data_IF_146078534194
#
_entry.id   IF_146078534194
#
_cell.length_a   1.000
_cell.length_b   1.000
_cell.length_c   1.000
_cell.angle_alpha   90.00
_cell.angle_beta   90.00
_cell.angle_gamma   90.00
#
_symmetry.space_group_name_H-M   'P 1'
#
loop_
_entity.id
_entity.type
_entity.pdbx_description
1 polymer ?
#
# COMPACT_ATOMS: atom_id res chain seq x y z
N UNK A 1 45.07 -14.22 -83.88
CA UNK A 1 43.19 -15.10 -83.77
C UNK A 1 43.23 -15.95 -82.39
N UNK A 2 43.75 -15.77 -81.15
CA UNK A 2 43.86 -16.66 -80.10
C UNK A 2 43.39 -15.79 -79.50
N UNK A 3 42.95 -14.74 -78.95
CA UNK A 3 42.15 -14.21 -77.62
C UNK A 3 40.92 -14.16 -77.05
N UNK A 4 39.91 -14.84 -78.21
CA UNK A 4 38.41 -14.70 -78.20
C UNK A 4 37.79 -16.53 -77.69
N UNK A 5 38.71 -17.11 -77.43
CA UNK A 5 38.24 -18.75 -76.76
C UNK A 5 38.27 -18.31 -75.42
N UNK A 6 39.69 -18.13 -74.93
CA UNK A 6 40.18 -18.17 -73.78
C UNK A 6 38.79 -17.23 -72.79
N UNK A 7 38.55 -16.23 -73.40
CA UNK A 7 38.00 -15.04 -72.29
C UNK A 7 35.82 -16.01 -72.20
N UNK A 8 35.96 -16.90 -72.91
CA UNK A 8 34.41 -17.41 -73.01
C UNK A 8 34.86 -18.84 -72.33
N UNK A 9 35.97 -19.12 -71.76
CA UNK A 9 35.42 -20.07 -70.86
C UNK A 9 36.03 -19.96 -69.72
N UNK A 10 37.04 -18.59 -69.59
CA UNK A 10 37.13 -17.60 -68.23
C UNK A 10 35.23 -17.36 -67.51
N UNK A 11 35.09 -16.95 -68.58
CA UNK A 11 33.67 -16.23 -68.17
C UNK A 11 32.48 -17.09 -68.08
N UNK A 12 32.44 -18.49 -68.61
CA UNK A 12 31.89 -19.84 -68.44
C UNK A 12 32.24 -20.32 -66.87
N UNK A 13 33.60 -20.18 -66.37
CA UNK A 13 33.88 -20.85 -65.31
C UNK A 13 33.55 -19.84 -64.39
N UNK A 14 33.20 -18.41 -64.33
CA UNK A 14 33.12 -17.59 -63.32
C UNK A 14 31.43 -17.82 -63.08
N UNK A 15 30.83 -17.88 -64.14
CA UNK A 15 28.94 -18.02 -63.99
C UNK A 15 28.96 -19.29 -63.47
N UNK A 16 29.57 -20.37 -63.35
CA UNK A 16 29.30 -21.39 -62.18
C UNK A 16 29.74 -21.32 -61.51
N UNK A 17 30.86 -20.75 -60.82
CA UNK A 17 31.59 -20.42 -59.77
C UNK A 17 29.90 -19.18 -58.79
N UNK A 18 29.67 -18.12 -60.05
CA UNK A 18 28.54 -17.27 -58.76
C UNK A 18 27.68 -17.67 -58.50
N UNK A 19 27.12 -18.98 -59.64
CA UNK A 19 25.68 -19.90 -59.44
C UNK A 19 25.52 -20.60 -58.11
N UNK A 20 27.05 -21.32 -57.63
CA UNK A 20 27.27 -22.23 -56.84
C UNK A 20 27.44 -21.19 -55.43
N UNK A 21 28.17 -19.86 -55.08
CA UNK A 21 28.07 -19.18 -54.32
C UNK A 21 26.82 -18.57 -53.82
N UNK A 22 25.79 -18.41 -55.07
CA UNK A 22 24.38 -17.66 -54.86
C UNK A 22 23.53 -19.55 -53.91
N UNK A 23 23.72 -20.38 -54.49
CA UNK A 23 23.15 -21.38 -53.78
C UNK A 23 23.67 -21.89 -52.85
N UNK A 24 24.82 -21.49 -52.49
CA UNK A 24 25.41 -21.39 -50.58
C UNK A 24 24.54 -20.39 -50.17
N UNK A 25 25.17 -18.99 -50.25
CA UNK A 25 24.08 -17.91 -49.92
C UNK A 25 22.82 -18.18 -49.51
N UNK A 26 22.02 -18.58 -50.29
CA UNK A 26 20.65 -18.89 -50.30
C UNK A 26 20.07 -20.41 -49.02
N UNK A 27 21.27 -21.00 -49.03
CA UNK A 27 21.51 -22.06 -47.72
C UNK A 27 21.83 -21.60 -46.21
N UNK A 28 22.53 -20.97 -46.55
CA UNK A 28 23.28 -19.90 -45.40
C UNK A 28 22.09 -19.27 -44.80
N UNK A 29 21.45 -18.26 -45.68
CA UNK A 29 20.26 -17.75 -45.05
C UNK A 29 19.20 -18.42 -44.84
N UNK A 30 18.71 -19.20 -45.01
CA UNK A 30 18.04 -20.03 -44.68
C UNK A 30 17.82 -20.67 -43.24
N UNK A 31 19.61 -21.34 -43.00
CA UNK A 31 19.74 -22.04 -42.06
C UNK A 31 19.79 -20.69 -40.46
N UNK A 32 20.14 -19.54 -40.74
CA UNK A 32 19.89 -18.53 -40.50
C UNK A 32 18.97 -17.95 -39.75
N UNK A 33 17.96 -18.17 -40.48
CA UNK A 33 16.80 -18.15 -40.37
C UNK A 33 15.69 -18.90 -39.36
N UNK A 34 16.36 -20.06 -39.39
CA UNK A 34 15.44 -21.05 -38.38
C UNK A 34 16.59 -21.12 -36.78
N UNK A 35 17.53 -21.22 -37.40
CA UNK A 35 18.46 -20.98 -35.94
C UNK A 35 17.83 -19.78 -35.31
N UNK A 36 17.47 -18.50 -36.01
CA UNK A 36 16.84 -17.68 -35.34
C UNK A 36 15.72 -18.12 -34.56
N UNK A 37 14.81 -18.59 -35.60
CA UNK A 37 13.31 -18.88 -34.69
C UNK A 37 13.00 -19.78 -33.74
N UNK A 38 14.51 -21.05 -33.67
CA UNK A 38 14.83 -21.95 -32.45
C UNK A 38 15.16 -20.98 -31.62
N UNK A 39 15.73 -19.92 -31.51
CA UNK A 39 16.53 -18.92 -30.46
C UNK A 39 15.69 -18.06 -29.65
N UNK A 40 14.16 -17.56 -30.54
CA UNK A 40 12.96 -17.07 -29.88
C UNK A 40 12.42 -17.69 -29.14
N UNK A 41 11.86 -18.99 -29.74
CA UNK A 41 11.31 -20.07 -29.12
C UNK A 41 11.77 -20.24 -27.24
N UNK A 42 13.49 -20.54 -27.65
CA UNK A 42 13.95 -20.87 -26.59
C UNK A 42 13.70 -19.59 -25.46
N UNK A 43 13.88 -18.39 -25.84
CA UNK A 43 14.02 -17.01 -25.25
C UNK A 43 12.25 -17.09 -24.51
N UNK A 44 11.40 -17.37 -25.40
CA UNK A 44 9.54 -17.38 -24.53
C UNK A 44 9.77 -17.93 -23.59
N UNK A 45 10.11 -19.71 -23.81
CA UNK A 45 9.87 -20.68 -22.83
C UNK A 45 11.17 -20.14 -21.40
N UNK A 46 12.45 -19.78 -21.46
CA UNK A 46 13.01 -19.17 -20.08
C UNK A 46 12.41 -17.80 -19.51
N UNK A 47 11.54 -16.99 -20.32
CA UNK A 47 10.80 -16.01 -20.12
C UNK A 47 9.46 -16.49 -19.29
N UNK A 48 8.80 -17.61 -19.61
CA UNK A 48 7.50 -18.04 -19.03
C UNK A 48 8.00 -18.44 -17.67
N UNK A 49 8.86 -19.37 -18.00
CA UNK A 49 9.77 -19.46 -16.50
C UNK A 49 10.38 -18.67 -15.64
N UNK A 50 10.68 -17.69 -15.99
CA UNK A 50 11.49 -16.76 -14.97
C UNK A 50 10.00 -16.22 -14.58
N UNK A 51 8.63 -15.85 -15.23
CA UNK A 51 7.54 -15.37 -14.70
C UNK A 51 7.14 -16.51 -13.72
N UNK A 52 7.37 -17.70 -13.77
CA UNK A 52 6.77 -18.43 -12.92
C UNK A 52 7.64 -18.74 -11.44
N UNK A 53 9.20 -18.17 -12.04
CA UNK A 53 9.51 -18.37 -10.82
C UNK A 53 9.69 -16.77 -9.41
N UNK A 54 9.41 -16.04 -9.98
CA UNK A 54 9.06 -14.48 -9.71
C UNK A 54 8.05 -14.71 -9.27
N UNK A 55 6.99 -15.37 -9.46
CA UNK A 55 5.53 -15.52 -8.54
C UNK A 55 5.93 -16.11 -7.62
N UNK A 56 6.33 -17.63 -8.00
CA UNK A 56 6.65 -18.08 -6.20
C UNK A 56 7.74 -17.43 -5.32
N UNK A 57 8.48 -16.73 -6.10
CA UNK A 57 9.05 -16.13 -4.96
C UNK A 57 8.83 -14.72 -3.86
N UNK A 58 7.56 -14.29 -4.81
CA UNK A 58 6.56 -13.23 -4.37
C UNK A 58 6.02 -13.91 -3.16
N UNK A 59 5.10 -15.01 -3.68
CA UNK A 59 4.98 -16.28 -2.15
C UNK A 59 5.53 -16.71 -1.02
N UNK A 60 6.42 -17.11 -1.69
CA UNK A 60 7.67 -17.05 -0.45
C UNK A 60 7.89 -16.39 0.39
N UNK A 61 8.41 -15.22 -0.25
CA UNK A 61 8.44 -14.00 0.51
C UNK A 61 7.22 -13.56 2.02
N UNK A 62 5.68 -13.94 0.65
CA UNK A 62 4.89 -13.68 1.43
C UNK A 62 4.70 -14.19 2.75
N UNK A 63 4.89 -15.78 2.71
CA UNK A 63 4.75 -16.73 3.74
C UNK A 63 6.19 -16.35 4.82
N UNK A 64 7.10 -16.23 4.32
CA UNK A 64 8.12 -15.76 5.02
C UNK A 64 7.97 -14.62 6.28
N UNK A 65 7.44 -13.34 5.68
CA UNK A 65 6.99 -12.06 6.38
C UNK A 65 5.62 -12.34 6.88
N UNK A 66 4.64 -13.47 6.92
CA UNK A 66 3.72 -14.06 7.80
C UNK A 66 3.87 -14.42 9.00
N UNK A 67 4.99 -15.22 9.06
CA UNK A 67 5.81 -16.23 9.91
C UNK A 67 6.89 -15.37 10.82
N UNK A 68 7.35 -14.02 10.09
CA UNK A 68 7.77 -13.28 10.91
C UNK A 68 7.12 -12.18 11.49
N UNK A 69 6.11 -11.93 11.12
CA UNK A 69 5.15 -11.11 11.79
C UNK A 69 5.08 -11.80 13.13
N UNK A 70 4.03 -13.15 12.75
CA UNK A 70 3.58 -13.82 14.09
C UNK A 70 4.78 -14.14 15.36
N UNK A 71 6.03 -14.57 14.69
CA UNK A 71 7.30 -14.53 15.67
C UNK A 71 7.58 -12.88 16.95
N UNK A 72 7.60 -12.28 16.01
CA UNK A 72 7.40 -10.88 16.58
C UNK A 72 6.45 -10.92 17.72
N UNK A 73 5.29 -10.68 17.03
CA UNK A 73 3.82 -10.77 17.86
C UNK A 73 3.98 -12.14 18.96
N UNK A 74 4.36 -13.13 18.91
CA UNK A 74 4.79 -14.17 19.72
C UNK A 74 6.08 -14.12 20.75
N UNK A 75 6.90 -13.69 20.69
CA UNK A 75 8.33 -13.09 21.17
C UNK A 75 7.28 -11.64 22.38
N UNK A 76 6.73 -10.93 21.62
CA UNK A 76 6.25 -9.84 22.54
C UNK A 76 5.62 -10.20 23.48
N UNK A 77 4.64 -11.12 22.93
CA UNK A 77 3.81 -12.10 24.10
C UNK A 77 4.41 -12.74 25.58
N UNK A 78 4.96 -13.24 24.91
CA UNK A 78 5.65 -14.30 25.87
C UNK A 78 6.80 -13.06 26.92
N UNK A 79 7.20 -12.30 26.38
CA UNK A 79 7.95 -10.86 26.96
C UNK A 79 7.67 -10.41 28.11
N UNK A 80 5.54 -9.88 27.36
CA UNK A 80 4.75 -9.27 28.60
C UNK A 80 4.51 -10.16 29.90
N UNK A 81 5.02 -11.74 29.73
CA UNK A 81 4.25 -12.64 30.39
C UNK A 81 5.82 -12.79 31.32
N UNK A 82 6.89 -12.37 30.63
CA UNK A 82 7.75 -12.45 31.49
C UNK A 82 7.81 -11.06 32.49
N UNK A 83 7.64 -10.17 32.44
CA UNK A 83 7.14 -8.94 32.97
C UNK A 83 5.86 -8.71 33.54
N UNK A 84 5.76 -9.18 34.82
CA UNK A 84 4.58 -8.67 35.52
C UNK A 84 5.07 -7.32 36.25
N UNK A 85 4.76 -6.19 34.82
CA UNK A 85 5.06 -4.90 35.22
C UNK A 85 4.11 -3.84 34.77
N UNK A 86 3.36 -4.88 33.63
CA UNK A 86 2.54 -4.30 33.00
C UNK A 86 1.03 -3.46 32.97
N UNK A 87 1.09 -3.24 34.55
CA UNK A 87 -0.18 -2.34 34.98
C UNK A 87 0.48 -0.74 34.44
N UNK A 88 1.72 -0.46 34.11
CA UNK A 88 2.36 0.99 34.62
C UNK A 88 2.72 1.29 32.78
N UNK A 89 2.46 0.03 32.31
CA UNK A 89 2.87 0.80 30.92
C UNK A 89 2.22 1.42 29.78
N UNK A 90 2.21 2.81 29.39
CA UNK A 90 1.29 3.45 28.78
C UNK A 90 1.88 3.37 27.46
N UNK A 91 1.10 2.31 26.55
CA UNK A 91 1.21 2.20 25.13
C UNK A 91 -0.04 3.30 23.93
N UNK A 92 -0.64 3.42 24.68
CA UNK A 92 -2.04 4.20 23.59
C UNK A 92 -2.55 5.18 25.03
N UNK A 93 -3.40 5.74 23.72
CA UNK A 93 -4.79 6.90 24.80
C UNK A 93 -5.20 5.80 25.46
N UNK A 94 -6.09 3.91 25.27
CA UNK A 94 -6.70 3.44 26.38
C UNK A 94 -5.71 3.18 27.39
N UNK A 95 -4.28 2.89 27.71
CA UNK A 95 -3.76 3.11 28.52
C UNK A 95 -3.62 3.98 29.39
N UNK A 96 -3.76 5.41 28.73
CA UNK A 96 -3.84 6.69 29.14
C UNK A 96 -5.58 6.52 30.42
N UNK A 97 -6.21 6.28 29.37
CA UNK A 97 -7.77 6.42 29.33
C UNK A 97 -8.01 5.65 31.31
N UNK A 98 -7.28 4.42 31.43
CA UNK A 98 -7.55 3.24 32.33
C UNK A 98 -6.83 4.18 33.32
N UNK A 99 -5.37 4.77 33.43
CA UNK A 99 -5.10 5.94 34.16
C UNK A 99 -5.43 6.67 34.80
N UNK A 100 -6.84 7.26 34.32
CA UNK A 100 -7.57 8.47 35.06
C UNK A 100 -7.30 9.74 34.12
N UNK A 101 -6.95 9.24 32.94
CA UNK A 101 -6.54 10.63 31.72
C UNK A 101 -7.93 10.44 31.04
N UNK A 102 -8.61 11.52 31.35
CA UNK A 102 -10.36 11.82 31.05
C UNK A 102 -10.51 12.85 29.96
N UNK A 103 -9.76 13.66 29.54
CA UNK A 103 -9.30 14.91 28.77
C UNK A 103 -8.98 14.61 27.81
N UNK A 104 -9.82 14.75 26.40
CA UNK A 104 -9.50 14.73 25.20
C UNK A 104 -8.28 15.72 24.88
N UNK A 105 -7.20 15.48 24.21
CA UNK A 105 -6.08 16.24 23.57
C UNK A 105 -5.09 15.36 23.27
N UNK A 106 -3.58 16.70 23.20
CA UNK A 106 -2.70 15.91 22.51
C UNK A 106 -1.89 15.31 24.14
N UNK A 107 -1.67 14.35 24.11
CA UNK A 107 -0.58 13.33 24.83
C UNK A 107 0.48 13.08 24.22
N UNK A 108 1.61 12.49 24.85
CA UNK A 108 2.56 11.92 24.81
C UNK A 108 3.00 10.21 25.19
N UNK A 109 2.76 9.77 23.90
CA UNK A 109 3.37 8.46 24.60
C UNK A 109 5.09 8.12 24.47
N UNK A 110 5.29 7.32 25.58
CA UNK A 110 6.61 7.16 26.56
C UNK A 110 7.46 6.25 25.23
N UNK A 111 8.74 6.55 25.06
CA UNK A 111 9.65 5.87 24.16
C UNK A 111 9.27 4.59 25.06
N UNK A 112 9.60 3.49 23.60
CA UNK A 112 9.98 1.97 24.09
C UNK A 112 11.15 1.53 24.11
N UNK A 113 12.17 1.43 24.77
CA UNK A 113 13.35 0.86 24.57
C UNK A 113 13.47 -0.48 24.43
N UNK A 114 12.88 -1.02 24.40
CA UNK A 114 13.05 -2.00 24.12
C UNK A 114 12.51 -2.99 23.23
N UNK A 115 11.57 -1.93 22.24
CA UNK A 115 11.02 -1.96 21.31
C UNK A 115 11.97 -1.01 20.08
N UNK A 116 12.84 -0.14 20.35
CA UNK A 116 13.33 1.06 20.04
C UNK A 116 12.42 1.80 19.47
N UNK A 117 11.37 1.81 20.20
CA UNK A 117 11.13 3.53 19.61
C UNK A 117 10.73 4.14 19.99
N UNK A 118 10.21 5.64 19.41
CA UNK A 118 10.26 6.73 19.80
C UNK A 118 9.63 7.35 20.70
N UNK A 119 9.61 7.89 21.20
CA UNK A 119 8.51 8.64 21.97
C UNK A 119 7.20 9.73 20.98
N UNK A 120 6.41 9.40 21.13
CA UNK A 120 4.92 9.48 20.47
C UNK A 120 3.90 10.87 20.38
N UNK A 121 3.47 11.71 20.28
CA UNK A 121 2.70 12.77 20.32
C UNK A 121 1.57 12.00 19.65
N UNK A 122 0.33 12.06 20.25
CA UNK A 122 -0.78 11.39 19.65
C UNK A 122 -2.24 12.71 20.28
N UNK A 123 -2.86 12.60 19.24
CA UNK A 123 -4.18 12.94 20.33
C UNK A 123 -4.94 12.09 20.49
N UNK A 124 -5.46 11.78 22.06
CA UNK A 124 -6.28 10.97 22.38
C UNK A 124 -7.82 12.00 22.74
N UNK A 125 -8.94 11.21 22.01
CA UNK A 125 -10.35 11.08 21.97
C UNK A 125 -10.53 10.63 23.31
N UNK A 126 -11.28 11.23 23.90
CA UNK A 126 -11.68 10.75 25.40
C UNK A 126 -13.09 10.28 25.89
N UNK A 127 -13.62 11.19 25.16
CA UNK A 127 -14.88 11.25 25.15
C UNK A 127 -15.71 10.53 24.05
N UNK A 128 -15.68 9.95 23.40
CA UNK A 128 -16.13 9.48 21.97
C UNK A 128 -16.96 7.82 22.68
N UNK A 129 -18.07 7.43 22.47
CA UNK A 129 -18.42 5.89 22.94
C UNK A 129 -17.21 5.16 23.90
N UNK A 130 -16.65 6.34 25.42
CA UNK A 130 -16.39 5.87 26.26
C UNK A 130 -15.08 6.43 25.82
N UNK A 131 -14.12 6.88 24.95
CA UNK A 131 -12.90 7.35 25.03
C UNK A 131 -11.98 6.22 24.66
N UNK A 132 -10.88 6.67 25.20
CA UNK A 132 -9.37 5.96 24.72
C UNK A 132 -9.21 5.79 23.00
N UNK A 133 -9.37 6.35 22.75
CA UNK A 133 -9.25 6.74 21.28
C UNK A 133 -8.34 7.45 20.83
N UNK A 134 -6.84 6.36 20.03
CA UNK A 134 -5.81 7.17 19.61
C UNK A 134 -6.21 7.33 17.72
N UNK A 135 -6.15 8.66 17.48
CA UNK A 135 -6.14 9.39 16.37
C UNK A 135 -5.09 8.67 15.72
N UNK A 136 -5.08 8.14 14.36
CA UNK A 136 -4.03 8.09 12.81
C UNK A 136 -4.18 8.80 12.09
N UNK A 137 -5.28 9.83 11.77
CA UNK A 137 -5.57 10.44 10.61
C UNK A 137 -6.89 11.70 10.80
N UNK A 138 -6.36 12.67 10.69
CA UNK A 138 -7.49 13.67 10.65
C UNK A 138 -7.25 14.56 9.46
N UNK A 139 -8.36 14.89 8.91
CA UNK A 139 -8.93 15.87 7.52
C UNK A 139 -9.81 16.57 7.75
N UNK A 140 -9.62 18.35 8.32
CA UNK A 140 -10.37 19.43 8.37
C UNK A 140 -10.39 20.75 7.76
N UNK A 141 -9.20 20.67 7.96
CA UNK A 141 -9.06 22.33 7.34
C UNK A 141 -8.63 22.44 5.84
N UNK A 142 -7.92 21.47 5.41
CA UNK A 142 -7.39 21.04 3.87
C UNK A 142 -5.86 21.65 3.96
N UNK A 143 -5.23 21.87 4.43
CA UNK A 143 -3.82 22.96 4.44
C UNK A 143 -2.98 22.08 4.02
N UNK A 144 -2.94 20.64 4.93
CA UNK A 144 -2.07 19.94 4.39
C UNK A 144 -1.82 18.67 3.63
N UNK A 145 -0.99 18.82 2.45
CA UNK A 145 -0.97 17.86 1.17
C UNK A 145 -0.52 16.60 1.61
N UNK A 146 -1.94 15.60 1.17
CA UNK A 146 -1.41 14.25 1.62
C UNK A 146 -1.22 13.25 0.25
N UNK A 147 -0.64 14.31 -0.38
CA UNK A 147 0.25 13.65 -2.05
C UNK A 147 1.92 13.85 -1.51
N UNK A 148 2.07 12.75 -0.55
CA UNK A 148 3.27 11.75 0.39
C UNK A 148 4.06 11.04 -0.24
N UNK A 149 5.40 11.25 -0.34
CA UNK A 149 6.03 9.76 -0.63
C UNK A 149 6.10 8.63 0.50
N UNK A 150 6.55 7.27 0.41
CA UNK A 150 6.49 6.36 1.31
C UNK A 150 7.23 6.73 2.72
N UNK A 151 8.40 7.33 2.54
CA UNK A 151 9.05 7.48 3.38
C UNK A 151 8.49 8.41 4.56
N UNK A 152 7.48 9.78 4.18
CA UNK A 152 6.45 10.67 5.13
C UNK A 152 5.16 9.54 5.43
N UNK A 153 4.85 8.97 4.82
CA UNK A 153 3.73 7.86 5.36
C UNK A 153 4.22 6.94 6.43
N UNK A 154 5.13 6.40 6.04
CA UNK A 154 5.99 5.89 7.04
C UNK A 154 6.38 6.33 8.30
N UNK A 155 6.87 7.53 8.46
CA UNK A 155 7.53 8.35 9.44
C UNK A 155 5.59 9.43 10.27
N UNK A 156 5.32 9.34 9.20
CA UNK A 156 4.14 10.84 9.77
C UNK A 156 4.22 12.07 9.13
N UNK A 157 3.40 12.81 9.42
CA UNK A 157 2.75 14.14 8.67
C UNK A 157 1.99 14.88 9.15
N UNK A 158 2.27 16.22 8.95
CA UNK A 158 0.96 17.43 9.42
C UNK A 158 1.39 17.68 10.58
N UNK A 159 0.11 17.84 11.61
CA UNK A 159 0.15 18.54 12.68
C UNK A 159 -1.18 17.94 13.58
N UNK A 160 -0.70 17.45 14.85
CA UNK A 160 -1.36 17.06 15.54
C UNK A 160 -3.22 17.81 16.10
N UNK A 161 -2.83 19.22 15.96
CA UNK A 161 -3.56 20.04 15.69
C UNK A 161 -4.99 20.42 14.62
N UNK A 162 -4.29 19.57 13.45
CA UNK A 162 -4.88 20.18 12.39
C UNK A 162 -5.07 19.12 11.10
N UNK A 163 -5.10 19.12 10.12
CA UNK A 163 -4.62 18.01 9.41
C UNK A 163 -3.20 16.67 9.22
N UNK A 164 -3.25 15.42 9.51
CA UNK A 164 -2.29 14.79 9.64
C UNK A 164 -2.38 13.13 9.79
N UNK A 165 -1.24 12.63 9.51
CA UNK A 165 -0.78 11.04 9.23
C UNK A 165 -0.25 10.67 10.34
N UNK A 166 -0.58 9.60 11.12
CA UNK A 166 0.37 9.42 12.20
C UNK A 166 1.65 8.57 12.10
N UNK A 167 1.55 7.75 10.24
CA UNK A 167 2.98 7.22 9.88
C UNK A 167 2.65 5.78 10.32
N UNK A 168 2.75 4.46 9.31
CA UNK A 168 2.09 3.54 8.87
C UNK A 168 3.53 2.44 10.18
N UNK A 169 4.73 3.46 10.53
CA UNK A 169 5.03 2.67 11.47
C UNK A 169 4.84 2.85 12.82
N UNK A 170 4.18 4.04 13.26
CA UNK A 170 3.55 3.86 14.45
C UNK A 170 2.17 3.49 14.69
N UNK A 171 1.04 3.38 13.47
CA UNK A 171 0.19 2.86 13.36
C UNK A 171 0.31 0.84 13.10
N UNK A 172 1.45 0.28 13.07
CA UNK A 172 2.09 -0.51 12.93
C UNK A 172 1.54 -0.86 14.48
N UNK A 173 3.04 -0.47 14.73
CA UNK A 173 2.94 -0.27 16.03
C UNK A 173 1.97 -0.50 17.40
N UNK A 174 1.07 0.42 17.12
CA UNK A 174 -0.02 0.83 17.87
C UNK A 174 -1.14 -0.59 17.85
N UNK A 175 -1.13 -1.06 16.54
CA UNK A 175 -2.45 -2.31 16.44
C UNK A 175 -1.59 -3.40 16.61
N UNK A 176 -0.18 -3.85 16.87
CA UNK A 176 0.35 -5.00 17.29
C UNK A 176 -0.27 -5.90 18.00
N UNK A 177 -1.49 -5.60 18.89
CA UNK A 177 -2.94 -6.24 19.34
C UNK A 177 -4.23 -5.93 18.50
N UNK A 178 -4.91 -6.55 18.35
CA UNK A 178 -6.31 -6.40 17.76
C UNK A 178 -6.82 -5.34 18.31
N UNK A 179 -6.81 -4.13 17.20
CA UNK A 179 -7.71 -2.82 17.63
C UNK A 179 -8.79 -2.64 16.83
N UNK A 180 -9.69 -2.16 17.36
CA UNK A 180 -10.80 -1.67 16.69
C UNK A 180 -10.77 -0.01 16.25
N UNK A 181 -11.11 -0.31 14.69
CA UNK A 181 -10.41 1.18 13.77
C UNK A 181 -12.37 1.69 13.87
N UNK A 182 -12.34 3.20 13.83
CA UNK A 182 -13.14 3.71 13.70
C UNK A 182 -13.14 4.79 13.00
N UNK A 183 -13.87 5.26 11.78
CA UNK A 183 -13.88 6.46 10.88
C UNK A 183 -14.75 6.91 11.01
N UNK A 184 -14.74 8.37 11.83
CA UNK A 184 -15.96 9.19 11.43
C UNK A 184 -15.90 9.90 10.05
N UNK A 185 -17.14 11.05 9.42
CA UNK A 185 -17.12 11.37 8.30
C UNK A 185 -17.96 12.32 8.90
N UNK A 186 -17.99 13.90 7.82
CA UNK A 186 -18.86 14.84 7.83
C UNK A 186 -18.60 15.34 6.90
N UNK A 187 -19.98 15.29 5.91
CA UNK A 187 -20.36 16.20 5.00
C UNK A 187 -20.25 17.61 5.04
N UNK A 188 -20.51 18.09 3.73
CA UNK A 188 -20.50 20.06 3.44
C UNK A 188 -21.70 20.61 4.32
N UNK A 189 -23.09 19.67 4.06
CA UNK A 189 -24.35 19.70 5.05
C UNK A 189 -24.72 19.53 5.95
N UNK A 190 -23.67 18.87 6.64
CA UNK A 190 -23.25 19.06 8.12
C UNK A 190 -23.99 17.15 8.62
N UNK A 191 -24.33 16.70 7.92
CA UNK A 191 -24.80 15.37 7.90
C UNK A 191 -23.17 14.24 8.72
N UNK A 192 -23.81 13.36 9.53
CA UNK A 192 -22.42 12.52 10.14
C UNK A 192 -22.46 11.40 10.03
N UNK A 193 -21.78 10.52 9.73
CA UNK A 193 -21.38 9.28 9.16
C UNK A 193 -20.43 8.11 10.03
N UNK A 194 -20.73 7.39 10.08
CA UNK A 194 -19.31 6.28 10.96
C UNK A 194 -19.55 5.04 10.23
N UNK A 195 -17.80 4.40 10.03
CA UNK A 195 -17.40 3.09 9.47
C UNK A 195 -16.66 2.07 10.63
N UNK A 196 -16.81 1.42 11.38
CA UNK A 196 -16.38 1.09 12.51
C UNK A 196 -15.71 -0.66 11.63
N UNK A 197 -14.86 -0.77 12.22
CA UNK A 197 -14.01 -2.59 11.90
C UNK A 197 -13.62 -2.84 13.41
N UNK A 198 -14.12 -4.51 13.99
CA UNK A 198 -13.97 -4.47 15.24
C UNK A 198 -12.79 -5.64 15.46
N UNK A 199 -12.17 -5.60 14.05
CA UNK A 199 -10.69 -5.82 14.07
C UNK A 199 -9.71 -4.90 12.81
N UNK A 200 -8.86 -4.33 13.16
CA UNK A 200 -8.33 -3.81 12.64
C UNK A 200 -6.53 -3.45 12.68
N UNK A 201 -5.36 -4.12 12.06
CA UNK A 201 -3.86 -4.27 12.10
C UNK A 201 -3.10 -3.74 10.84
N UNK A 202 -2.33 -3.64 10.96
CA UNK A 202 -1.15 -3.14 9.65
C UNK A 202 0.12 -4.48 10.20
N UNK A 203 -0.02 -4.86 8.41
CA UNK A 203 1.58 -5.33 8.30
C UNK A 203 2.96 -4.40 8.79
N UNK A 204 3.81 -4.93 8.63
CA UNK A 204 5.32 -4.53 8.98
C UNK A 204 5.78 -3.77 7.55
N UNK A 205 6.62 -2.90 7.76
CA UNK A 205 7.59 -2.25 6.23
C UNK A 205 7.68 -3.25 5.32
N UNK A 206 8.00 -4.60 5.75
CA UNK A 206 8.26 -5.61 4.77
C UNK A 206 7.00 -6.40 4.24
N UNK A 207 5.86 -6.38 4.61
CA UNK A 207 4.87 -6.44 3.90
C UNK A 207 3.71 -4.72 3.25
N UNK A 208 4.79 -3.94 3.31
CA UNK A 208 4.18 -2.78 2.60
C UNK A 208 2.69 -2.25 3.71
N UNK A 209 3.19 -2.53 4.89
CA UNK A 209 1.99 -2.18 5.89
C UNK A 209 0.82 -2.41 5.48
N UNK A 210 0.81 -3.74 5.04
CA UNK A 210 -0.74 -4.40 4.38
C UNK A 210 -2.30 -4.73 4.87
N UNK A 211 -3.24 -4.13 4.86
CA UNK A 211 -4.19 -3.61 5.88
C UNK A 211 -5.19 -4.94 5.85
N UNK A 212 -5.26 -5.45 7.14
CA UNK A 212 -6.17 -5.87 7.72
C UNK A 212 -7.68 -5.80 8.23
N UNK A 213 -8.49 -5.79 8.36
CA UNK A 213 -10.19 -5.55 8.46
C UNK A 213 -11.53 -7.16 8.94
N UNK A 214 -12.14 -7.19 9.44
CA UNK A 214 -13.15 -7.40 9.70
C UNK A 214 -14.01 -6.82 10.52
N UNK A 215 -15.08 -7.98 10.48
CA UNK A 215 -16.43 -7.23 11.68
C UNK A 215 -16.80 -5.66 11.61
N UNK A 216 -17.30 -5.47 10.41
CA UNK A 216 -17.94 -4.44 9.68
C UNK A 216 -18.98 -3.94 10.86
N UNK A 217 -19.35 -3.20 11.03
CA UNK A 217 -20.78 -2.06 11.42
C UNK A 217 -20.67 -0.48 11.34
N UNK A 218 -21.85 -0.20 11.13
CA UNK A 218 -22.03 1.26 11.23
C UNK A 218 -22.72 2.21 9.92
N UNK A 219 -23.08 3.33 9.79
CA UNK A 219 -24.21 3.64 9.02
C UNK A 219 -23.44 4.19 7.57
N UNK A 220 -22.34 4.60 7.39
CA UNK A 220 -21.59 4.90 6.27
C UNK A 220 -21.55 4.16 5.00
N UNK A 221 -21.67 2.95 5.43
CA UNK A 221 -21.77 2.04 3.86
C UNK A 221 -19.96 1.41 4.25
N UNK A 222 -19.94 0.34 3.91
CA UNK A 222 -18.67 -0.54 3.92
C UNK A 222 -17.36 -0.40 2.48
N UNK A 223 -16.99 1.20 2.47
CA UNK A 223 -16.27 1.26 1.41
C UNK A 223 -14.51 0.67 1.57
N UNK A 224 -14.15 0.45 3.24
CA UNK A 224 -12.98 0.33 3.07
C UNK A 224 -12.51 -1.12 2.86
N UNK A 225 -13.86 -2.18 2.50
CA UNK A 225 -13.37 -3.79 2.93
C UNK A 225 -12.93 -3.84 1.45
N UNK A 226 -13.13 -3.48 0.32
CA UNK A 226 -12.47 -3.10 -0.79
C UNK A 226 -10.73 -3.27 -0.66
N UNK A 227 -10.55 -2.67 0.00
CA UNK A 227 -9.17 -2.58 0.31
C UNK A 227 -8.45 -3.70 1.60
N UNK A 228 -9.32 -4.49 1.94
CA UNK A 228 -8.77 -5.54 2.85
C UNK A 228 -7.96 -6.44 2.19
N UNK A 229 -7.06 -6.69 2.96
CA UNK A 229 -5.46 -7.62 2.20
C UNK A 229 -5.04 -6.85 0.74
N UNK A 230 -4.89 -5.82 0.79
CA UNK A 230 -4.43 -5.04 -0.17
C UNK A 230 -2.83 -3.96 1.01
N UNK A 231 -1.86 -4.06 0.05
CA UNK A 231 -0.47 -3.26 0.39
C UNK A 231 -0.88 -1.64 0.18
N UNK A 232 0.04 -1.28 1.42
CA UNK A 232 -0.18 0.47 1.40
C UNK A 232 1.04 0.72 -0.44
N UNK A 233 0.23 1.70 -0.87
CA UNK A 233 0.84 2.55 -1.86
C UNK A 233 1.00 3.78 -2.09
N UNK A 234 2.00 4.31 -2.38
CA UNK A 234 2.17 5.68 -2.10
C UNK A 234 2.94 6.33 -3.84
N UNK A 235 3.13 7.56 -4.12
CA UNK A 235 3.19 8.10 -5.32
C UNK A 235 4.54 7.81 -5.61
N UNK A 236 5.85 7.30 -5.13
CA UNK A 236 6.65 6.61 -5.39
C UNK A 236 7.21 5.42 -4.81
N UNK A 237 6.19 4.48 -4.64
CA UNK A 237 6.09 2.77 -4.35
C UNK A 237 4.98 2.71 -4.54
N UNK A 238 4.67 1.66 -5.74
CA UNK A 238 3.22 1.45 -6.37
C UNK A 238 3.36 -0.39 -5.77
N UNK A 239 2.38 -0.58 -4.81
CA UNK A 239 2.06 -1.80 -4.42
C UNK A 239 0.72 -2.05 -4.62
N UNK A 240 0.25 -1.98 -5.29
CA UNK A 240 -1.15 -1.07 -5.72
C UNK A 240 -1.48 -3.21 -6.93
N UNK A 241 -2.71 -3.20 -6.69
CA UNK A 241 -3.16 -4.57 -8.22
C UNK A 241 -3.57 -3.92 -9.39
N UNK A 242 -3.75 -2.76 -9.26
CA UNK A 242 -4.05 -2.05 -10.78
C UNK A 242 -2.60 -1.96 -11.84
N UNK A 243 -3.11 -2.09 -12.98
CA UNK A 243 -1.99 -1.63 -14.16
C UNK A 243 -1.61 -0.20 -14.04
N UNK A 244 -2.46 0.68 -13.96
CA UNK A 244 -2.14 1.82 -13.20
C UNK A 244 -1.83 2.85 -11.90
N UNK A 245 -0.69 3.08 -11.76
CA UNK A 245 -0.45 3.81 -10.53
C UNK A 245 -1.66 4.65 -9.73
N UNK A 246 -2.06 3.80 -9.02
CA UNK A 246 -3.15 4.59 -8.32
C UNK A 246 -2.74 5.46 -7.16
N UNK A 247 -1.81 4.94 -6.48
CA UNK A 247 -1.35 6.46 -5.72
C UNK A 247 -1.49 7.96 -6.66
N UNK A 248 -0.75 8.04 -7.68
CA UNK A 248 -0.42 8.77 -8.55
C UNK A 248 -2.07 9.44 -9.18
N UNK A 249 -2.90 8.89 -9.51
CA UNK A 249 -4.03 8.97 -9.73
C UNK A 249 -5.19 9.40 -8.41
N UNK A 250 -5.10 9.22 -7.48
CA UNK A 250 -5.75 8.98 -6.77
C UNK A 250 -5.38 10.64 -5.61
N UNK A 251 -4.08 10.57 -5.70
CA UNK A 251 -2.72 11.96 -5.00
C UNK A 251 -3.45 11.33 -3.64
N UNK A 252 -2.83 10.32 -3.06
CA UNK A 252 -2.85 10.03 -1.66
C UNK A 252 -1.65 8.88 -1.35
N UNK A 253 -1.25 8.27 -0.30
CA UNK A 253 -0.96 7.39 0.45
C UNK A 253 -2.27 6.32 0.71
N UNK A 254 -2.72 5.16 0.19
CA UNK A 254 -3.67 4.44 0.49
C UNK A 254 -3.56 2.72 0.33
N UNK A 255 -4.47 1.76 0.87
CA UNK A 255 -4.03 0.63 0.45
C UNK A 255 -4.97 0.40 -0.51
N UNK A 256 -4.35 0.54 -1.61
CA UNK A 256 -4.91 0.96 -2.95
C UNK A 256 -5.40 -0.51 -3.58
N UNK A 257 -6.47 -1.34 -4.44
CA UNK A 257 -6.43 -1.99 -5.31
C UNK A 257 -6.63 -1.88 -6.38
N UNK A 258 -7.52 -1.78 -7.40
CA UNK A 258 -7.79 -0.93 -8.67
C UNK A 258 -8.82 -0.24 -9.26
N UNK A 259 -9.11 1.00 -8.57
CA UNK A 259 -7.77 1.66 -7.12
C UNK A 259 -8.77 1.88 -6.06
N UNK A 260 -10.23 2.04 -5.90
CA UNK A 260 -10.48 2.62 -4.65
C UNK A 260 -11.94 2.83 -4.49
N UNK A 261 -12.85 2.36 -3.58
CA UNK A 261 -14.14 2.82 -3.09
C UNK A 261 -13.97 3.69 -2.38
N UNK A 262 -12.86 3.83 -1.19
CA UNK A 262 -12.52 4.99 -0.44
C UNK A 262 -10.96 5.42 -0.66
N UNK A 263 -11.02 7.10 -0.69
CA UNK A 263 -10.19 7.66 -0.68
C UNK A 263 -9.61 8.87 0.83
N UNK A 264 -9.52 8.57 1.91
CA UNK A 264 -9.70 9.32 2.98
C UNK A 264 -8.42 10.27 3.14
N UNK A 265 -7.53 9.49 2.26
CA UNK A 265 -6.12 10.72 1.89
C UNK A 265 -6.03 11.23 0.67
N UNK A 266 -7.13 11.70 0.07
CA UNK A 266 -7.44 12.52 -0.94
C UNK A 266 -7.07 13.83 -1.04
N UNK A 267 -7.49 14.34 -2.26
CA UNK A 267 -7.42 16.11 -2.01
C UNK A 267 -8.63 16.55 -1.96
N UNK A 268 -7.97 17.42 -0.73
CA UNK A 268 -9.77 18.48 -0.07
C UNK A 268 -9.75 19.22 -1.07
N UNK A 269 -11.23 18.89 -1.59
CA UNK A 269 -11.90 19.84 -2.00
C UNK A 269 -12.88 20.40 -1.17
N UNK A 270 -13.18 21.88 -1.58
CA UNK A 270 -14.49 22.77 -0.53
C UNK A 270 -15.63 22.42 -1.52
N UNK A 271 -16.82 22.34 -0.62
CA UNK A 271 -17.81 22.22 -1.20
C UNK A 271 -18.64 20.95 -1.73
N UNK A 272 -18.16 19.83 -1.79
CA UNK A 272 -18.12 18.23 -1.56
C UNK A 272 -17.89 18.40 -3.47
N UNK A 273 -18.80 18.52 -4.08
CA UNK A 273 -18.76 17.96 -5.72
C UNK A 273 -17.60 18.42 -6.16
N UNK A 274 -17.04 17.54 -7.03
CA UNK A 274 -15.68 17.69 -8.47
C UNK A 274 -16.09 16.88 -9.06
N UNK A 275 -15.88 17.25 -10.52
CA UNK A 275 -15.98 16.52 -11.26
C UNK A 275 -15.50 16.27 -12.21
N UNK A 276 -14.00 17.16 -12.41
CA UNK A 276 -13.24 17.12 -13.20
C UNK A 276 -11.68 15.22 -12.61
N UNK A 277 -12.04 15.27 -11.76
CA UNK A 277 -10.89 14.59 -10.98
C UNK A 277 -11.48 13.72 -9.90
N UNK A 278 -11.14 11.97 -9.96
CA UNK A 278 -11.64 11.41 -8.79
C UNK A 278 -10.65 10.79 -7.60
N UNK A 279 -9.69 12.22 -7.36
CA UNK A 279 -9.03 11.92 -6.51
C UNK A 279 -9.01 12.65 -5.12
N UNK A 280 -10.51 13.29 -4.76
CA UNK A 280 -10.99 13.87 -3.56
C UNK A 280 -11.27 12.79 -2.18
N UNK A 281 -11.30 13.35 -1.07
CA UNK A 281 -11.61 12.97 -0.22
C UNK A 281 -13.21 11.67 -0.48
N UNK A 282 -12.98 10.83 -0.60
CA UNK A 282 -14.29 10.14 -1.46
C UNK A 282 -14.58 8.77 -0.38
N UNK A 283 -15.70 8.76 -0.18
CA UNK A 283 -16.28 7.36 0.64
C UNK A 283 -17.57 6.71 -0.28
N UNK A 284 -16.91 5.77 -1.15
CA UNK A 284 -18.32 5.45 -2.30
C UNK A 284 -19.56 4.72 -1.52
N UNK A 285 -19.56 4.39 -0.42
CA UNK A 285 -21.05 3.62 0.11
C UNK A 285 -22.18 4.36 0.93
N UNK A 286 -21.47 5.94 0.70
CA UNK A 286 -22.02 7.40 1.19
C UNK A 286 -22.42 8.20 -0.55
N UNK A 287 -21.54 8.66 -0.56
CA UNK A 287 -21.34 9.95 -1.79
C UNK A 287 -21.04 9.89 -3.01
N UNK A 288 -20.74 8.33 -3.54
CA UNK A 288 -20.32 7.95 -4.03
C UNK A 288 -18.84 8.82 -4.79
N UNK A 289 -18.31 8.51 -5.80
CA UNK A 289 -16.76 8.56 -6.06
C UNK A 289 -16.43 10.04 -6.00
N UNK A 290 -17.25 10.97 -6.86
CA UNK A 290 -17.78 13.01 -7.04
C UNK A 290 -17.67 13.61 -5.90
N UNK A 291 -17.43 12.93 -4.47
CA UNK A 291 -17.85 14.15 -3.42
C UNK A 291 -16.63 14.03 -2.30
N UNK A 292 -16.11 15.15 -2.23
CA UNK A 292 -14.98 15.23 -1.11
C UNK A 292 -15.71 15.24 -0.19
N UNK A 293 -15.23 14.97 0.91
CA UNK A 293 -15.62 14.98 2.69
C UNK A 293 -14.98 16.26 3.28
N UNK A 294 -15.78 16.82 4.16
CA UNK A 294 -15.73 17.99 4.54
C UNK A 294 -14.80 17.97 6.21
N UNK A 295 -14.99 16.74 6.79
CA UNK A 295 -13.92 16.74 7.55
C UNK A 295 -14.23 15.08 8.30
N UNK A 296 -12.73 14.40 8.41
CA UNK A 296 -13.05 12.61 8.83
C UNK A 296 -11.81 12.71 9.82
N UNK A 297 -12.35 11.92 10.52
CA UNK A 297 -10.89 10.87 11.86
C UNK A 297 -10.75 9.97 11.62
N UNK A 298 -9.62 9.04 11.25
CA UNK A 298 -9.79 7.58 11.94
C UNK A 298 -8.86 7.62 13.62
N UNK A 299 -9.32 6.93 14.10
CA UNK A 299 -8.39 6.42 15.38
C UNK A 299 -9.22 4.85 15.40
N UNK A 300 -8.15 4.69 16.43
CA UNK A 300 -8.30 3.23 16.78
C UNK A 300 -8.33 3.07 18.43
N UNK A 301 -8.47 1.83 19.04
CA UNK A 301 -8.50 1.53 20.37
C UNK A 301 -8.52 -0.21 20.47
N UNK A 302 -7.65 -0.65 21.38
CA UNK A 302 -7.37 -1.90 21.40
C UNK A 302 -8.97 -2.87 21.71
N UNK A 303 -9.27 -3.70 21.10
CA UNK A 303 -10.42 -4.56 20.98
C UNK A 303 -10.83 -5.19 22.84
N UNK A 304 -10.00 -5.22 23.90
CA UNK A 304 -10.29 -5.87 24.73
C UNK A 304 -10.54 -4.73 25.86
N UNK A 305 -10.38 -3.44 25.50
CA UNK A 305 -10.74 -1.99 26.18
C UNK A 305 -12.32 -1.81 27.17
N UNK A 306 -12.29 -1.64 28.26
CA UNK A 306 -13.70 -1.75 28.90
C UNK A 306 -13.92 0.14 29.21
N UNK A 307 -14.92 0.73 29.02
CA UNK A 307 -14.80 1.84 29.02
C UNK A 307 -14.87 1.89 30.58
#
# INVERSE_FOLDING_TARGET
KIAKGQCCDEVRTLKVQVANLTSILEELSRKQETDLINVVRQIMELDKQKQQLDNRVTEAESKYSEVNNRVEIMQLQTLQSATQTSSDAIYDCASLYGKSYKISGEYKLPKDEFLGTPELSVFCDMETNGGGWTLIQRRKIGLTSFKRDWKQYKSGFGSIRGDFWLGNEHIFRLTRQPSTLRIEMEDWEGETRYAEYGFFTLGNELNSYKLFIANYSGNAGNSLRYHNNTNFSTVNRDNDKCVDDCASLRKGGYWYNCCTDSNLNGVFYRYGEHKKNTDGITWYGWHGPNYSLKKIEMKIRPVSFQP
#
